data_IF_765891759727
#
_entry.id   IF_765891759727
#
_cell.length_a   1.000
_cell.length_b   1.000
_cell.length_c   1.000
_cell.angle_alpha   90.00
_cell.angle_beta   90.00
_cell.angle_gamma   90.00
#
_symmetry.space_group_name_H-M   'P 1'
#
loop_
_entity.id
_entity.type
_entity.pdbx_description
1 polymer ?
#
# COMPACT_ATOMS: atom_id res chain seq x y z
N UNK A 1 16.17 0.00 12.74
CA UNK A 1 15.50 0.08 11.61
C UNK A 1 15.85 1.59 10.88
N UNK A 2 16.13 1.73 9.58
CA UNK A 2 16.32 2.68 9.00
C UNK A 2 15.07 3.56 8.25
N UNK A 3 14.21 3.23 8.36
CA UNK A 3 12.75 4.01 7.93
C UNK A 3 12.53 5.10 8.62
N UNK A 4 12.72 4.70 10.36
CA UNK A 4 12.43 5.73 11.68
C UNK A 4 14.19 6.56 11.52
N UNK A 5 14.73 6.09 11.47
CA UNK A 5 16.10 6.95 10.98
C UNK A 5 15.69 7.99 10.35
N UNK A 6 15.31 8.28 8.96
CA UNK A 6 14.52 8.87 8.28
C UNK A 6 13.76 9.55 8.48
N UNK A 7 12.88 9.14 9.16
CA UNK A 7 11.18 9.92 9.45
C UNK A 7 11.35 10.84 10.78
N UNK A 8 12.17 10.91 11.48
CA UNK A 8 12.51 11.55 12.43
C UNK A 8 14.53 11.89 12.73
N UNK A 9 14.80 12.22 11.29
CA UNK A 9 16.42 12.40 11.07
C UNK A 9 16.50 13.29 12.35
N UNK A 10 15.94 14.52 12.42
CA UNK A 10 16.30 15.71 13.08
C UNK A 10 15.84 16.00 14.82
N UNK A 11 15.42 14.46 15.00
CA UNK A 11 14.18 14.87 16.01
C UNK A 11 15.40 13.71 17.31
N UNK A 12 15.92 14.23 18.18
CA UNK A 12 16.06 13.51 19.43
C UNK A 12 15.42 12.22 20.08
N UNK A 13 14.34 12.41 20.10
CA UNK A 13 13.15 11.50 20.69
C UNK A 13 12.70 10.52 19.55
N UNK A 14 13.01 10.83 18.97
CA UNK A 14 12.11 9.66 17.78
C UNK A 14 10.49 10.03 17.78
N UNK A 15 10.47 8.95 17.42
CA UNK A 15 8.47 9.19 16.75
C UNK A 15 7.64 9.73 18.51
N UNK A 16 8.50 9.21 19.80
CA UNK A 16 7.88 10.17 20.61
C UNK A 16 8.28 11.78 20.24
N UNK A 17 9.11 12.46 19.82
CA UNK A 17 9.53 13.23 19.57
C UNK A 17 9.06 14.84 19.23
N UNK A 18 8.02 14.16 18.42
CA UNK A 18 7.14 14.95 17.67
C UNK A 18 7.13 15.13 15.71
N UNK A 19 7.35 16.02 15.15
CA UNK A 19 7.23 16.08 14.12
C UNK A 19 7.86 15.36 13.06
N UNK A 20 8.04 14.53 11.83
CA UNK A 20 8.59 14.19 10.88
C UNK A 20 9.39 14.96 10.31
N UNK A 21 10.69 14.71 9.99
CA UNK A 21 11.52 15.21 8.86
C UNK A 21 11.40 15.56 8.24
N UNK A 22 10.81 16.87 7.23
CA UNK A 22 10.60 16.90 5.58
C UNK A 22 12.00 16.35 4.85
N UNK A 23 13.24 16.71 4.75
CA UNK A 23 14.04 16.22 4.23
C UNK A 23 14.12 14.61 4.55
N UNK A 24 14.25 14.07 5.98
CA UNK A 24 13.94 12.89 5.76
C UNK A 24 12.65 11.82 5.22
N UNK A 25 11.98 11.99 5.01
CA UNK A 25 10.76 11.34 4.49
C UNK A 25 10.69 12.33 2.43
N UNK A 26 11.58 13.00 2.30
CA UNK A 26 11.49 13.26 0.83
C UNK A 26 12.53 12.22 0.25
N UNK A 27 14.00 12.54 1.31
CA UNK A 27 15.30 10.92 1.37
C UNK A 27 14.14 9.59 0.94
N UNK A 28 13.33 9.34 1.94
CA UNK A 28 12.42 7.84 2.36
C UNK A 28 11.48 7.71 0.51
N UNK A 29 10.92 8.69 0.58
CA UNK A 29 10.19 8.87 -0.82
C UNK A 29 10.96 8.81 -2.65
N UNK A 30 12.33 9.58 -2.06
CA UNK A 30 13.26 8.99 -3.45
C UNK A 30 13.19 7.54 -3.26
N UNK A 31 14.52 7.19 -2.19
CA UNK A 31 14.78 5.72 -2.38
C UNK A 31 13.31 5.22 -2.30
N UNK A 32 12.30 5.19 -2.21
CA UNK A 32 10.95 3.86 -2.67
C UNK A 32 10.97 3.83 -4.43
N UNK A 33 11.29 4.67 -5.18
CA UNK A 33 11.46 4.71 -6.54
C UNK A 33 12.36 3.74 -6.80
N UNK A 34 13.17 3.46 -6.18
CA UNK A 34 14.35 2.10 -6.94
C UNK A 34 13.93 0.98 -6.34
N UNK A 35 14.26 -0.17 -7.50
CA UNK A 35 13.74 -1.81 -7.03
C UNK A 35 13.76 -2.57 -6.16
N UNK A 36 12.74 -2.89 -5.23
CA UNK A 36 12.28 -3.10 -3.79
C UNK A 36 13.62 -4.02 -3.85
N UNK A 37 13.96 -4.83 -4.40
CA UNK A 37 15.40 -6.04 -4.19
C UNK A 37 16.65 -5.45 -3.98
N UNK A 38 16.90 -3.76 -4.26
CA UNK A 38 18.38 -2.97 -4.19
C UNK A 38 18.33 -1.96 -3.10
N UNK A 39 16.98 -2.10 -2.41
CA UNK A 39 16.64 -0.97 -0.88
C UNK A 39 15.78 -2.00 -0.04
N UNK A 40 15.94 -3.64 0.53
CA UNK A 40 14.78 -4.05 0.88
C UNK A 40 15.01 -3.66 2.37
N UNK A 41 16.45 -3.10 2.97
CA UNK A 41 16.26 -2.59 4.33
C UNK A 41 15.12 -1.16 4.65
N UNK A 42 15.03 -0.74 3.35
CA UNK A 42 13.85 0.49 3.83
C UNK A 42 12.75 0.09 3.76
N UNK A 43 12.69 -0.81 2.39
CA UNK A 43 10.96 -1.36 2.50
C UNK A 43 10.53 -2.25 3.64
N UNK A 44 11.20 -2.89 4.35
CA UNK A 44 11.14 -4.27 5.26
C UNK A 44 10.72 -3.15 6.60
N UNK A 45 11.79 -2.12 6.90
CA UNK A 45 11.84 -0.72 7.78
C UNK A 45 10.46 -0.61 7.97
N UNK A 46 9.92 0.13 7.19
CA UNK A 46 9.05 0.88 6.96
C UNK A 46 7.87 -0.57 7.25
N UNK A 47 7.28 -1.35 6.86
CA UNK A 47 6.61 -2.54 7.25
C UNK A 47 7.03 -2.87 8.75
N UNK A 48 7.99 -2.58 9.31
CA UNK A 48 8.02 -2.86 10.81
C UNK A 48 7.98 -1.89 11.84
N UNK A 49 7.04 -0.89 11.05
CA UNK A 49 6.98 0.39 11.94
C UNK A 49 5.88 -0.27 13.17
N UNK A 50 6.12 -0.04 14.51
CA UNK A 50 4.96 -0.18 15.15
C UNK A 50 3.73 0.52 15.01
N UNK A 51 2.80 0.21 15.28
CA UNK A 51 1.35 1.30 15.47
C UNK A 51 1.70 2.98 15.26
N UNK A 52 2.70 3.02 16.93
CA UNK A 52 2.39 4.20 17.04
C UNK A 52 3.36 5.31 16.52
N UNK A 53 4.69 4.35 16.01
CA UNK A 53 5.01 5.50 14.63
C UNK A 53 4.38 5.25 13.84
N UNK A 54 3.75 3.71 12.92
CA UNK A 54 2.99 4.45 11.48
C UNK A 54 2.04 5.64 11.84
N UNK A 55 1.04 5.55 12.81
CA UNK A 55 0.35 6.31 13.64
C UNK A 55 0.77 7.85 13.31
N UNK A 56 1.68 8.03 14.10
CA UNK A 56 2.76 9.35 14.47
C UNK A 56 2.82 10.11 12.97
N UNK A 57 3.74 9.26 12.03
CA UNK A 57 4.20 9.34 10.68
C UNK A 57 3.16 9.68 9.65
N UNK A 58 2.20 9.10 9.63
CA UNK A 58 0.45 8.93 8.91
C UNK A 58 0.06 10.41 8.94
N UNK A 59 0.09 10.96 10.42
CA UNK A 59 -0.37 12.12 10.21
C UNK A 59 0.22 13.33 10.48
N UNK A 60 1.29 12.88 9.94
CA UNK A 60 2.50 14.19 9.54
C UNK A 60 3.01 14.49 8.25
N UNK A 61 2.99 15.62 7.74
CA UNK A 61 2.55 16.51 5.93
C UNK A 61 4.04 15.48 6.05
N UNK A 62 5.36 15.11 6.24
CA UNK A 62 6.24 14.54 5.52
C UNK A 62 5.88 12.96 5.41
N UNK A 63 5.74 12.19 6.61
CA UNK A 63 6.09 10.94 6.82
C UNK A 63 4.53 10.18 6.30
N UNK A 64 3.57 11.18 5.73
CA UNK A 64 2.29 10.51 4.99
C UNK A 64 2.84 10.56 3.91
N UNK A 65 3.25 11.52 2.94
CA UNK A 65 4.06 11.26 2.07
C UNK A 65 4.74 9.64 1.72
N UNK A 66 5.91 9.79 2.68
CA UNK A 66 6.43 8.34 2.22
C UNK A 66 5.55 7.36 2.61
N UNK A 67 4.86 7.04 3.56
CA UNK A 67 3.82 5.73 3.46
C UNK A 67 2.91 5.72 2.11
N UNK A 68 2.64 7.06 1.96
CA UNK A 68 1.52 7.44 0.96
C UNK A 68 2.36 6.64 -0.75
N UNK A 69 3.62 6.59 -0.85
CA UNK A 69 4.33 5.99 -1.65
C UNK A 69 5.24 4.78 -1.42
N UNK A 70 4.92 4.15 -0.26
CA UNK A 70 5.22 3.37 -0.09
C UNK A 70 3.86 2.22 -0.56
N UNK A 71 2.81 2.53 0.07
CA UNK A 71 1.61 1.86 -0.55
C UNK A 71 0.89 1.74 -1.96
N UNK A 72 1.24 2.98 -2.75
CA UNK A 72 0.82 3.12 -3.80
C UNK A 72 1.83 2.76 -4.73
N UNK A 73 3.23 2.10 -4.67
CA UNK A 73 3.92 1.34 -5.81
C UNK A 73 3.83 -0.12 -6.17
N UNK A 74 3.30 0.22 -7.25
CA UNK A 74 2.66 -2.14 -7.54
C UNK A 74 4.20 -2.63 -7.36
N UNK A 75 5.62 -1.91 -7.34
CA UNK A 75 7.04 -2.75 -6.70
C UNK A 75 7.00 -3.60 -5.70
N UNK A 76 6.40 -2.79 -4.28
CA UNK A 76 6.21 -3.20 -3.10
C UNK A 76 5.62 -4.50 -2.67
N UNK A 77 5.99 -5.59 -2.67
CA UNK A 77 5.01 -6.98 -2.06
C UNK A 77 4.18 -6.70 -1.59
N UNK A 78 2.79 -7.13 -1.81
CA UNK A 78 1.10 -7.73 -0.86
C UNK A 78 1.58 -6.99 0.56
N UNK A 79 2.46 -8.41 0.61
CA UNK A 79 2.65 -8.76 2.29
C UNK A 79 3.36 -7.85 2.98
N UNK A 80 4.22 -7.58 2.60
CA UNK A 80 4.73 -5.58 3.11
C UNK A 80 3.68 -4.53 3.49
N UNK A 81 3.15 -4.17 2.76
CA UNK A 81 1.62 -2.97 2.52
C UNK A 81 1.00 -3.75 3.71
N UNK A 82 0.29 -5.09 3.72
CA UNK A 82 -0.45 -5.78 4.56
C UNK A 82 0.16 -5.07 6.32
N UNK A 83 1.59 -5.23 6.69
CA UNK A 83 1.90 -5.81 7.79
C UNK A 83 2.10 -3.80 7.99
N UNK A 84 2.20 -2.98 7.34
CA UNK A 84 1.90 -1.46 7.35
C UNK A 84 0.41 -0.95 7.52
N UNK A 85 -0.50 -1.62 6.86
CA UNK A 85 -1.80 -1.26 6.88
C UNK A 85 -2.42 -1.91 8.76
N UNK A 86 -1.81 -3.05 8.43
CA UNK A 86 -2.19 -3.35 9.96
C UNK A 86 -1.69 -2.32 11.38
N UNK A 87 -0.51 -2.19 11.19
CA UNK A 87 0.16 -1.13 12.17
C UNK A 87 -1.01 0.17 12.57
N UNK A 88 -1.37 0.79 10.80
CA UNK A 88 -1.92 1.83 11.38
C UNK A 88 -3.28 1.40 11.52
N UNK A 89 -4.27 0.49 10.94
CA UNK A 89 -5.26 -0.02 11.81
C UNK A 89 -6.02 -0.15 13.24
N UNK A 90 -4.50 0.46 13.93
CA UNK A 90 -5.12 0.14 15.65
C UNK A 90 -5.49 1.79 15.59
N UNK A 91 -5.77 2.47 14.81
CA UNK A 91 -7.07 3.51 14.60
C UNK A 91 -6.97 4.73 13.41
N UNK A 92 -8.09 3.89 12.73
CA UNK A 92 -8.36 4.66 11.60
C UNK A 92 -9.56 5.83 11.59
N UNK A 93 -10.02 5.80 12.81
CA UNK A 93 -10.67 7.45 13.74
C UNK A 93 -9.59 8.50 13.59
N UNK A 94 -8.51 8.39 13.95
CA UNK A 94 -7.32 9.41 13.87
C UNK A 94 -7.42 9.82 12.50
N UNK A 95 -6.54 8.38 12.09
CA UNK A 95 -6.46 8.79 10.54
C UNK A 95 -6.88 9.95 9.28
N UNK A 96 -8.45 9.32 9.71
CA UNK A 96 -9.78 9.74 8.74
C UNK A 96 -10.17 11.89 9.36
N UNK A 97 -9.76 11.98 10.55
CA UNK A 97 -10.02 13.30 10.98
C UNK A 97 -8.31 14.08 10.50
N UNK A 98 -7.52 13.33 10.40
CA UNK A 98 -6.12 14.20 10.05
C UNK A 98 -6.18 14.98 8.21
N UNK A 99 -5.99 15.86 8.22
CA UNK A 99 -5.92 16.24 6.74
C UNK A 99 -4.74 15.30 6.16
N UNK A 100 -3.52 14.91 6.73
CA UNK A 100 -2.48 14.57 6.22
C UNK A 100 -2.51 12.55 6.26
N UNK A 101 -3.71 12.25 7.40
CA UNK A 101 -3.55 11.04 7.87
C UNK A 101 -4.88 10.67 6.30
N UNK A 102 -5.98 11.40 5.98
CA UNK A 102 -6.88 10.98 5.01
C UNK A 102 -6.16 10.46 4.25
N UNK A 103 -5.38 10.84 3.51
CA UNK A 103 -4.47 10.13 2.26
C UNK A 103 -4.06 9.25 2.46
N UNK A 104 -3.53 9.04 3.37
CA UNK A 104 -2.91 7.53 3.85
C UNK A 104 -3.83 6.63 3.97
N UNK A 105 -5.06 6.59 4.85
CA UNK A 105 -6.33 6.08 4.58
C UNK A 105 -6.64 5.85 3.74
N UNK A 106 -6.45 6.61 2.37
CA UNK A 106 -7.17 6.22 0.98
C UNK A 106 -6.37 5.72 0.60
N UNK A 107 -4.75 5.23 0.66
CA UNK A 107 -3.59 5.04 -0.03
C UNK A 107 -3.81 3.45 0.70
N UNK A 108 -3.63 3.55 2.12
CA UNK A 108 -4.26 1.91 2.50
C UNK A 108 -5.85 1.01 2.16
N UNK A 109 -6.89 2.09 1.76
CA UNK A 109 -8.24 1.59 1.43
C UNK A 109 -8.10 0.50 -0.21
N UNK A 110 -6.59 1.30 -1.00
CA UNK A 110 -6.92 0.72 -2.56
C UNK A 110 -5.86 -0.34 -2.46
N UNK A 111 -5.19 -0.12 -1.28
CA UNK A 111 -4.10 -1.38 -1.40
C UNK A 111 -4.40 -2.52 -0.61
N UNK A 112 -5.73 -2.09 0.40
CA UNK A 112 -5.93 -3.53 1.84
C UNK A 112 -7.08 -4.38 0.63
N UNK A 113 -7.07 -5.74 1.48
CA UNK A 113 -8.47 -6.63 0.95
C UNK A 113 -9.70 -6.68 1.43
N UNK A 114 -10.93 -7.32 1.00
CA UNK A 114 -12.03 -6.46 1.45
C UNK A 114 -12.20 -6.53 2.41
N UNK A 115 -11.71 -7.01 3.56
CA UNK A 115 -12.20 -7.28 4.90
C UNK A 115 -11.49 -6.42 5.70
N UNK A 116 -10.60 -6.18 5.45
CA UNK A 116 -9.65 -4.86 5.90
C UNK A 116 -10.53 -3.58 5.25
N UNK A 117 -10.94 -3.45 4.22
CA UNK A 117 -11.79 -1.99 3.66
C UNK A 117 -12.64 -2.30 3.98
N UNK A 118 -13.56 -3.16 4.79
CA UNK A 118 -14.86 -2.91 5.77
C UNK A 118 -14.31 -2.90 7.28
N UNK A 119 -13.50 -3.27 7.81
CA UNK A 119 -12.63 -2.77 8.78
C UNK A 119 -12.80 -1.05 9.05
N UNK A 120 -11.91 -0.81 8.00
CA UNK A 120 -11.87 1.07 7.81
C UNK A 120 -12.71 1.25 7.71
N UNK A 121 -13.81 0.33 7.33
CA UNK A 121 -15.28 1.67 6.76
C UNK A 121 -16.04 2.24 7.99
N UNK A 122 -16.19 0.61 8.35
CA UNK A 122 -17.02 0.10 10.17
C UNK A 122 -16.31 0.94 11.05
N UNK A 123 -14.96 1.21 11.03
CA UNK A 123 -14.66 1.94 11.65
C UNK A 123 -15.05 4.06 11.92
N UNK A 124 -14.88 4.19 10.25
CA UNK A 124 -15.38 5.81 9.85
C UNK A 124 -16.62 5.60 10.11
N UNK A 125 -17.72 4.85 10.09
CA UNK A 125 -18.99 4.90 10.35
C UNK A 125 -19.31 5.06 11.82
N UNK A 126 -18.39 4.69 13.20
CA UNK A 126 -18.72 4.80 14.60
C UNK A 126 -18.01 6.55 14.28
N UNK A 127 -17.42 7.10 14.00
CA UNK A 127 -16.56 8.42 14.20
C UNK A 127 -17.44 9.32 13.35
N UNK A 128 -18.22 8.89 12.28
CA UNK A 128 -18.68 9.89 10.63
C UNK A 128 -18.88 11.38 11.43
N UNK A 129 -19.11 11.52 12.59
CA UNK A 129 -19.77 12.82 13.02
C UNK A 129 -18.50 13.76 12.98
N UNK A 130 -17.59 13.27 13.79
CA UNK A 130 -16.31 14.16 13.52
C UNK A 130 -15.25 13.76 12.55
N UNK A 131 -15.37 12.96 11.24
CA UNK A 131 -14.94 12.95 10.42
C UNK A 131 -15.58 14.07 9.61
N UNK A 132 -17.00 14.25 9.28
CA UNK A 132 -17.69 15.23 8.47
C UNK A 132 -17.42 16.54 9.21
N UNK A 133 -16.76 17.03 10.54
CA UNK A 133 -16.85 17.82 10.60
C UNK A 133 -15.71 18.84 10.09
N UNK A 134 -14.60 18.11 9.68
CA UNK A 134 -13.69 18.77 8.95
C UNK A 134 -13.73 18.75 7.64
N UNK A 135 -12.83 19.79 7.16
CA UNK A 135 -12.87 20.46 5.70
C UNK A 135 -12.63 18.85 4.83
N UNK A 136 -12.00 18.05 4.67
CA UNK A 136 -11.79 17.34 3.72
C UNK A 136 -13.03 15.84 4.35
N UNK A 137 -13.24 15.58 4.81
CA UNK A 137 -14.02 14.79 5.61
C UNK A 137 -15.70 14.54 4.97
N UNK A 138 -16.24 15.13 4.43
CA UNK A 138 -17.59 14.92 3.44
C UNK A 138 -16.83 14.17 2.22
N UNK A 139 -16.03 14.75 1.79
CA UNK A 139 -15.22 14.20 0.60
C UNK A 139 -15.03 12.55 0.92
N UNK A 140 -14.26 12.77 1.83
CA UNK A 140 -13.46 11.09 2.35
C UNK A 140 -14.63 10.31 2.68
N UNK A 141 -15.46 10.69 3.51
CA UNK A 141 -17.04 9.66 3.54
C UNK A 141 -17.55 9.50 2.81
N UNK A 142 -17.70 10.41 1.65
CA UNK A 142 -18.42 9.78 -0.12
C UNK A 142 -17.49 9.32 -0.98
N UNK A 143 -16.42 9.26 -1.01
CA UNK A 143 -15.56 8.53 -1.66
C UNK A 143 -14.99 6.97 -1.60
N UNK A 144 -15.11 6.27 0.00
CA UNK A 144 -15.12 5.48 0.48
C UNK A 144 -16.36 4.19 1.18
N UNK A 145 -17.15 5.23 0.35
CA UNK A 145 -19.33 5.09 0.67
C UNK A 145 -19.60 4.39 1.78
N UNK A 146 -19.12 5.35 2.91
CA UNK A 146 -19.39 4.75 4.58
C UNK A 146 -21.10 5.54 4.88
N UNK A 147 -21.29 6.04 3.94
CA UNK A 147 -23.09 6.60 4.25
C UNK A 147 -23.43 5.12 3.41
N UNK A 148 -23.82 4.64 2.39
CA UNK A 148 -23.83 3.63 1.92
C UNK A 148 -23.69 2.58 2.60
N UNK A 149 -22.49 1.85 3.13
CA UNK A 149 -22.40 1.24 4.12
C UNK A 149 -22.91 0.72 5.10
N UNK A 150 -23.27 1.76 5.68
CA UNK A 150 -23.93 1.67 7.24
C UNK A 150 -25.63 1.56 6.59
N UNK A 151 -26.08 1.59 5.67
CA UNK A 151 -27.31 1.32 4.70
C UNK A 151 -27.76 0.25 4.38
N UNK A 152 -26.72 -0.31 3.22
CA UNK A 152 -26.93 -1.34 2.91
C UNK A 152 -25.38 -2.17 2.62
N UNK A 153 -24.82 -3.03 4.04
CA UNK A 153 -23.77 -3.43 4.15
C UNK A 153 -23.14 -4.10 3.01
N UNK A 154 -24.22 -5.34 2.16
CA UNK A 154 -24.12 -6.21 1.41
C UNK A 154 -23.93 -5.52 -0.05
N UNK A 155 -24.50 -4.66 -0.30
CA UNK A 155 -24.92 -3.79 -1.53
C UNK A 155 -23.39 -3.07 -1.80
N UNK A 156 -22.90 -2.62 -0.35
CA UNK A 156 -21.52 -1.94 -0.41
C UNK A 156 -20.21 -3.36 -0.70
N UNK A 157 -20.15 -3.79 -0.27
CA UNK A 157 -19.74 -5.66 -0.26
C UNK A 157 -19.24 -5.49 -1.56
N UNK A 158 -20.75 -6.29 -2.52
CA UNK A 158 -20.26 -6.37 -4.08
C UNK A 158 -20.32 -5.64 -4.26
N UNK A 159 -20.61 -4.16 -4.09
CA UNK A 159 -19.81 -3.14 -5.40
C UNK A 159 -17.96 -2.66 -5.15
N UNK A 160 -17.64 -3.17 -4.23
CA UNK A 160 -16.32 -2.98 -3.92
C UNK A 160 -15.77 -4.33 -4.31
N UNK A 161 -16.36 -5.85 -4.34
CA UNK A 161 -15.74 -7.08 -5.05
C UNK A 161 -15.87 -6.96 -6.31
N UNK A 162 -16.46 -6.24 -7.19
CA UNK A 162 -16.84 -6.06 -8.47
C UNK A 162 -15.94 -5.23 -8.85
N UNK A 163 -15.57 -4.13 -7.95
CA UNK A 163 -14.88 -2.94 -8.34
C UNK A 163 -12.96 -3.65 -8.69
N UNK A 164 -13.04 -4.52 -7.53
CA UNK A 164 -11.43 -5.32 -7.67
C UNK A 164 -11.79 -6.26 -9.49
N UNK A 165 -12.20 -6.81 -9.08
CA UNK A 165 -12.81 -8.21 -10.02
C UNK A 165 -12.63 -7.26 -11.50
N UNK A 166 -13.19 -6.30 -11.95
CA UNK A 166 -12.85 -5.17 -12.83
C UNK A 166 -11.49 -5.30 -12.76
N UNK A 167 -10.70 -4.35 -11.80
CA UNK A 167 -9.33 -4.28 -11.81
C UNK A 167 -8.45 -4.77 -12.02
N UNK A 168 -8.59 -6.05 -11.55
CA UNK A 168 -8.10 -7.34 -11.86
C UNK A 168 -8.50 -7.77 -13.34
N UNK A 169 -9.14 -7.55 -13.89
CA UNK A 169 -8.90 -8.08 -15.27
C UNK A 169 -8.54 -6.97 -16.28
N UNK A 170 -8.99 -6.32 -16.09
CA UNK A 170 -8.00 -5.12 -17.02
C UNK A 170 -6.02 -5.11 -16.55
N UNK A 171 -5.81 -5.77 -14.95
CA UNK A 171 -4.58 -5.27 -15.44
C UNK A 171 -4.24 -6.93 -15.64
N UNK A 172 -4.82 -8.15 -15.63
CA UNK A 172 -4.74 -9.08 -16.74
C UNK A 172 -4.47 -8.60 -18.35
N UNK A 173 -5.16 -7.98 -18.71
CA UNK A 173 -5.34 -7.62 -20.42
C UNK A 173 -4.41 -6.73 -20.39
N UNK A 174 -3.91 -5.60 -20.21
CA UNK A 174 -3.67 -4.60 -20.68
C UNK A 174 -2.61 -4.38 -19.42
N UNK A 175 -2.27 -5.07 -18.12
CA UNK A 175 -1.02 -4.93 -17.45
C UNK A 175 0.64 -4.94 -17.69
N UNK A 176 1.19 -5.77 -19.36
CA UNK A 176 2.24 -5.85 -19.54
C UNK A 176 3.26 -6.82 -19.29
N UNK A 177 2.81 -8.20 -19.27
CA UNK A 177 4.28 -9.10 -18.74
C UNK A 177 5.33 -8.39 -19.71
N UNK A 178 6.51 -7.78 -19.22
CA UNK A 178 7.67 -7.88 -19.09
C UNK A 178 8.12 -9.31 -19.60
N UNK A 179 8.13 -10.16 -20.66
CA UNK A 179 8.78 -11.37 -20.89
C UNK A 179 10.31 -11.00 -20.23
N UNK A 180 10.32 -12.00 -19.53
CA UNK A 180 11.31 -12.27 -18.98
C UNK A 180 12.14 -13.41 -19.78
N UNK A 181 12.88 -13.27 -20.77
CA UNK A 181 13.52 -14.27 -22.12
C UNK A 181 14.38 -15.13 -21.31
N UNK A 182 14.01 -16.05 -20.37
CA UNK A 182 14.99 -17.05 -19.69
C UNK A 182 14.66 -18.35 -20.00
N UNK A 183 13.71 -18.49 -20.29
CA UNK A 183 13.57 -20.41 -20.95
C UNK A 183 14.68 -20.92 -21.05
N UNK A 184 15.67 -21.35 -20.79
CA UNK A 184 16.45 -22.50 -21.02
C UNK A 184 15.91 -23.59 -21.34
N UNK A 185 15.36 -23.43 -22.52
CA UNK A 185 15.14 -25.33 -23.00
C UNK A 185 15.96 -25.92 -22.77
N UNK A 186 15.74 -27.24 -22.02
CA UNK A 186 16.57 -28.21 -22.33
C UNK A 186 16.21 -29.24 -22.91
N UNK A 187 16.19 -30.02 -23.83
CA UNK A 187 15.75 -31.13 -24.48
C UNK A 187 15.62 -30.89 -26.14
N UNK A 188 16.35 -31.83 -26.87
CA UNK A 188 17.01 -33.47 -26.56
C UNK A 188 16.94 -33.89 -28.19
N UNK A 189 17.49 -34.82 -27.69
CA UNK A 189 18.42 -35.64 -29.49
C UNK A 189 17.58 -35.49 -30.39
N UNK A 190 18.24 -35.59 -31.86
CA UNK A 190 17.97 -36.02 -33.35
C UNK A 190 19.28 -36.79 -33.34
N UNK A 191 18.58 -38.26 -33.68
CA UNK A 191 19.01 -39.20 -33.86
C UNK A 191 18.64 -39.26 -35.90
N UNK A 192 20.17 -39.17 -36.26
CA UNK A 192 19.96 -39.01 -37.81
C UNK A 192 20.22 -40.46 -38.10
N UNK A 193 19.04 -41.02 -38.39
CA UNK A 193 18.97 -42.67 -39.07
C UNK A 193 18.76 -42.22 -40.47
N UNK A 194 19.63 -42.82 -41.50
CA UNK A 194 19.51 -43.49 -42.09
C UNK A 194 20.04 -43.96 -43.71
N UNK A 195 20.87 -44.83 -43.64
CA UNK A 195 20.98 -45.29 -45.88
C UNK A 195 21.97 -44.93 -46.31
N UNK A 196 22.26 -46.16 -46.48
CA UNK A 196 23.09 -46.30 -47.48
C UNK A 196 24.07 -46.00 -48.38
N UNK A 197 25.10 -47.09 -49.11
CA UNK A 197 25.80 -47.27 -50.02
C UNK A 197 27.31 -46.79 -50.82
N UNK A 198 28.15 -47.96 -51.31
CA UNK A 198 28.37 -48.09 -52.15
C UNK A 198 30.36 -47.41 -51.98
N UNK A 199 31.06 -48.57 -52.12
CA UNK A 199 32.88 -48.49 -52.28
C UNK A 199 33.64 -49.59 -51.57
#
# INVERSE_FOLDING_TARGET
QLAPALLWLDQHSGAAGGRCSVLGAAMLQTILKFPPDVIPQFVESLASLTPGEALSAACEAGGSRALEAFLGSAAHKPKLKKELIDALGSDWGRLAVSPAGSHVLEACYGSAEQRTRENMVAAMARCEAQIAATRHGPHLLRRLGVTQFQREPEQWRNRVQVAEEVKADFAKTFGGAEDNPDGNGNGDGDGVGNADSDG
#
